data_IF_356414093083
#
_entry.id   IF_356414093083
#
_cell.length_a   1.000
_cell.length_b   1.000
_cell.length_c   1.000
_cell.angle_alpha   90.00
_cell.angle_beta   90.00
_cell.angle_gamma   90.00
#
_symmetry.space_group_name_H-M   'P 1'
#
loop_
_entity.id
_entity.type
_entity.pdbx_description
1 polymer ?
#
# COMPACT_ATOMS: atom_id res chain seq x y z
N UNK A 1 11.87 -16.75 -5.34
CA UNK A 1 12.91 -16.21 -4.72
C UNK A 1 11.62 -15.12 -4.23
N UNK A 2 11.65 -15.22 -2.79
CA UNK A 2 10.70 -14.23 -2.36
C UNK A 2 11.59 -13.12 -2.26
N UNK A 3 11.33 -12.10 -3.20
CA UNK A 3 11.72 -10.53 -2.57
C UNK A 3 10.73 -9.74 -1.58
N UNK A 4 11.31 -9.72 -0.30
CA UNK A 4 10.85 -8.82 0.94
C UNK A 4 11.24 -7.64 0.67
N UNK A 5 10.01 -6.51 0.36
CA UNK A 5 10.56 -4.77 0.32
C UNK A 5 10.23 -4.25 0.92
N UNK A 6 11.21 -3.75 2.06
CA UNK A 6 10.92 -2.88 2.71
C UNK A 6 9.88 -1.71 2.82
N UNK A 7 9.51 -1.25 3.49
CA UNK A 7 8.44 -0.10 3.52
C UNK A 7 8.76 1.02 2.43
N UNK A 8 9.88 1.64 2.34
CA UNK A 8 10.02 2.66 1.73
C UNK A 8 10.19 2.10 0.00
N UNK A 9 10.75 0.85 0.07
CA UNK A 9 11.12 0.07 -1.11
C UNK A 9 9.56 -0.01 -1.38
N UNK A 10 8.77 -0.92 -0.80
CA UNK A 10 7.19 -1.06 -1.16
C UNK A 10 6.41 0.58 -2.02
N UNK A 11 6.91 1.35 -1.25
CA UNK A 11 6.58 2.54 -2.07
C UNK A 11 7.26 3.48 -3.48
N UNK A 12 8.08 3.37 -3.60
CA UNK A 12 8.91 2.89 -4.33
C UNK A 12 8.55 2.10 -6.00
N UNK A 13 8.43 0.84 -5.14
CA UNK A 13 7.84 -0.47 -6.10
C UNK A 13 6.44 -0.12 -6.71
N UNK A 14 5.43 0.36 -5.89
CA UNK A 14 4.18 0.75 -6.27
C UNK A 14 3.98 2.24 -6.83
N UNK A 15 5.01 2.49 -6.91
CA UNK A 15 4.97 4.38 -7.76
C UNK A 15 4.36 5.27 -6.53
N UNK A 16 4.32 5.49 -5.41
CA UNK A 16 3.45 5.92 -4.73
C UNK A 16 4.44 7.11 -2.98
N UNK A 17 3.82 7.46 -3.04
CA UNK A 17 4.68 8.36 -1.37
C UNK A 17 4.40 7.14 -0.39
N UNK A 18 5.40 7.24 0.43
CA UNK A 18 5.11 6.66 1.92
C UNK A 18 4.05 6.76 2.49
N UNK A 19 3.88 8.13 2.55
CA UNK A 19 2.61 8.40 3.15
C UNK A 19 1.02 8.11 2.65
N UNK A 20 1.19 7.91 1.20
CA UNK A 20 0.10 7.07 0.17
C UNK A 20 -0.29 5.73 0.93
N UNK A 21 0.99 5.22 1.02
CA UNK A 21 1.54 3.69 1.65
C UNK A 21 0.86 3.40 3.15
N UNK A 22 1.05 4.35 3.79
CA UNK A 22 0.65 4.64 5.11
C UNK A 22 -0.60 4.36 5.47
N UNK A 23 -1.33 5.29 4.58
CA UNK A 23 -2.92 5.06 4.72
C UNK A 23 -3.33 4.17 3.73
N UNK A 24 -2.37 3.52 2.41
CA UNK A 24 -3.22 1.99 2.35
C UNK A 24 -3.15 1.01 3.48
N UNK A 25 -2.50 0.91 4.59
CA UNK A 25 -2.01 -0.18 5.04
C UNK A 25 -2.74 0.39 6.23
N UNK A 26 -3.31 1.81 6.22
CA UNK A 26 -4.33 1.58 7.68
C UNK A 26 -5.79 1.61 7.17
N UNK A 27 -5.98 1.17 5.91
CA UNK A 27 -7.40 0.78 5.27
C UNK A 27 -8.15 1.77 4.69
N UNK A 28 -7.37 3.00 4.43
CA UNK A 28 -7.94 4.06 3.66
C UNK A 28 -6.91 5.35 3.58
N UNK A 29 -7.04 6.33 2.80
CA UNK A 29 -6.27 7.65 1.99
C UNK A 29 -7.49 8.65 2.30
N UNK A 30 -6.81 9.83 2.29
CA UNK A 30 -7.46 11.22 2.24
C UNK A 30 -7.47 11.90 0.89
N UNK A 31 -7.98 12.22 0.20
CA UNK A 31 -8.56 12.82 -1.37
C UNK A 31 -8.92 13.66 -1.19
N UNK A 32 -8.05 15.01 -2.03
CA UNK A 32 -8.69 16.10 -1.92
C UNK A 32 -9.90 15.97 -3.32
N UNK A 33 -10.96 16.39 -3.31
CA UNK A 33 -12.28 16.11 -4.27
C UNK A 33 -13.40 17.57 -3.86
N UNK A 34 -13.31 18.12 -4.82
CA UNK A 34 -13.78 19.54 -4.83
C UNK A 34 -13.33 20.53 -3.87
N UNK A 35 -11.54 20.42 -3.48
CA UNK A 35 -11.19 21.33 -2.16
C UNK A 35 -11.33 20.58 -1.09
N UNK A 36 -12.04 19.73 -0.60
CA UNK A 36 -12.90 18.77 0.27
C UNK A 36 -11.77 17.72 0.78
N UNK A 37 -11.09 17.76 1.83
CA UNK A 37 -10.60 16.48 2.51
C UNK A 37 -11.66 15.42 2.37
N UNK A 38 -11.41 14.01 2.03
CA UNK A 38 -12.38 13.18 1.86
C UNK A 38 -11.80 11.93 2.49
N UNK A 39 -11.99 10.98 3.45
CA UNK A 39 -11.44 10.00 3.80
C UNK A 39 -12.31 8.92 3.16
N UNK A 40 -11.15 8.43 1.72
CA UNK A 40 -11.57 7.40 0.89
C UNK A 40 -11.37 6.06 1.77
N UNK A 41 -12.35 5.28 2.18
CA UNK A 41 -11.80 3.91 2.65
C UNK A 41 -11.59 3.18 1.27
N UNK A 42 -10.31 2.62 1.32
CA UNK A 42 -10.33 1.81 0.06
C UNK A 42 -10.29 0.44 1.03
N UNK A 43 -10.87 -0.65 -0.49
CA UNK A 43 -11.29 -2.05 0.23
C UNK A 43 -10.36 -2.83 1.07
N UNK A 44 -10.48 -3.34 2.10
CA UNK A 44 -10.03 -4.34 2.98
C UNK A 44 -8.81 -5.49 2.26
N UNK A 45 -8.55 -4.82 0.88
CA UNK A 45 -7.61 -5.95 -0.08
C UNK A 45 -6.08 -5.28 0.08
N UNK A 46 -5.75 -4.08 0.44
CA UNK A 46 -4.41 -4.31 0.51
C UNK A 46 -3.49 -4.41 1.31
N UNK A 47 -2.58 -5.48 1.14
CA UNK A 47 -1.89 -6.47 1.43
C UNK A 47 -1.24 -5.60 3.45
N UNK A 48 -1.38 -6.47 4.36
CA UNK A 48 -0.91 -6.28 5.60
C UNK A 48 0.95 -6.06 5.68
N UNK A 49 1.90 -4.84 6.54
CA UNK A 49 2.82 -5.36 6.17
C UNK A 49 3.09 -5.99 7.53
N UNK A 50 4.42 -6.78 7.37
CA UNK A 50 4.89 -7.52 8.96
C UNK A 50 6.52 -6.94 9.03
N UNK A 51 6.54 -7.41 10.35
CA UNK A 51 7.55 -6.59 11.21
C UNK A 51 9.12 -7.72 11.09
N UNK A 52 10.08 -7.24 10.76
CA UNK A 52 11.21 -8.46 10.57
C UNK A 52 12.32 -6.94 11.34
N UNK A 53 13.25 -7.74 12.34
CA UNK A 53 14.01 -7.09 12.21
C UNK A 53 13.47 -5.51 13.25
N UNK A 54 12.28 -4.85 13.58
CA UNK A 54 11.73 -3.94 13.89
C UNK A 54 10.77 -2.94 12.92
N UNK A 55 11.86 -3.40 11.26
CA UNK A 55 11.35 -2.51 10.11
C UNK A 55 9.80 -3.49 9.63
N UNK A 56 9.23 -2.44 8.78
CA UNK A 56 7.68 -2.86 8.68
C UNK A 56 8.46 -3.22 6.93
N UNK A 57 8.01 -4.44 6.64
CA UNK A 57 8.06 -5.35 5.68
C UNK A 57 6.48 -5.61 4.40
N UNK A 58 7.01 -5.47 3.10
CA UNK A 58 5.72 -6.42 2.54
C UNK A 58 6.54 -7.82 1.55
N UNK A 59 5.49 -9.05 1.37
CA UNK A 59 6.01 -9.74 0.11
C UNK A 59 5.74 -9.16 -0.99
N UNK A 60 6.67 -9.18 -2.33
CA UNK A 60 6.63 -8.39 -3.17
C UNK A 60 5.10 -9.26 -4.01
N UNK A 61 4.96 -10.20 -3.63
CA UNK A 61 3.71 -11.50 -4.81
C UNK A 61 2.68 -10.70 -4.20
N UNK A 62 2.23 -10.94 -2.58
CA UNK A 62 1.49 -9.96 -1.95
C UNK A 62 0.84 -8.51 -2.96
N UNK A 63 1.75 -7.81 -2.84
CA UNK A 63 1.82 -6.43 -3.48
C UNK A 63 1.81 -6.13 -4.96
N UNK A 64 1.85 -7.99 -5.61
CA UNK A 64 2.13 -7.87 -6.99
C UNK A 64 0.32 -8.45 -7.42
N UNK A 65 0.13 -9.19 -6.51
CA UNK A 65 -1.64 -9.80 -6.31
C UNK A 65 -2.32 -8.67 -5.90
N UNK A 66 -2.35 -7.46 -5.17
CA UNK A 66 -2.93 -6.31 -4.93
C UNK A 66 -2.85 -5.59 -6.15
N UNK A 67 -1.79 -5.10 -7.03
CA UNK A 67 -1.95 -4.73 -8.08
C UNK A 67 -2.95 -5.12 -9.46
N UNK A 68 -2.80 -6.40 -9.74
CA UNK A 68 -3.36 -6.97 -10.52
C UNK A 68 -4.88 -7.16 -10.46
N UNK A 69 -5.37 -7.29 -9.26
CA UNK A 69 -6.63 -7.02 -9.01
C UNK A 69 -7.21 -5.45 -9.23
N UNK A 70 -6.45 -4.68 -9.13
CA UNK A 70 -6.70 -2.99 -8.92
C UNK A 70 -6.94 -3.11 -10.33
N UNK A 71 -6.22 -3.53 -11.42
CA UNK A 71 -6.36 -3.75 -13.17
C UNK A 71 -7.45 -4.14 -13.60
N UNK A 72 -8.18 -5.15 -13.14
CA UNK A 72 -8.96 -6.00 -13.68
C UNK A 72 -10.37 -5.69 -13.04
N UNK A 73 -10.20 -4.45 -12.30
CA UNK A 73 -11.41 -3.93 -12.51
C UNK A 73 -11.70 -2.51 -12.73
#
# INVERSE_FOLDING_TARGET
>A
MIEKLTFPEAAKYLQISVSTLENYVAGGYFRKINGKRIFVAKDYGFPRPFLRGGVRCFKRCDLDKWEKQQMSA
#
